data_IF_302420352482
#
_entry.id   IF_302420352482
#
_cell.length_a   1.000
_cell.length_b   1.000
_cell.length_c   1.000
_cell.angle_alpha   90.00
_cell.angle_beta   90.00
_cell.angle_gamma   90.00
#
_symmetry.space_group_name_H-M   'P 1'
#
loop_
_entity.id
_entity.type
_entity.pdbx_description
1 polymer ?
#
# COMPACT_ATOMS: atom_id res chain seq x y z
N UNK A 1 50.40 -8.04 -55.01
CA UNK A 1 49.01 -8.37 -54.59
C UNK A 1 48.37 -6.95 -53.51
N UNK A 2 48.36 -6.21 -53.64
CA UNK A 2 48.24 -5.23 -52.67
C UNK A 2 46.63 -5.49 -53.19
N UNK A 3 45.80 -5.63 -51.56
CA UNK A 3 44.01 -5.68 -51.28
C UNK A 3 43.99 -4.47 -51.48
N UNK A 4 43.01 -4.35 -52.52
CA UNK A 4 42.14 -3.30 -52.65
C UNK A 4 41.33 -2.76 -51.10
N UNK A 5 41.54 -2.06 -50.23
CA UNK A 5 40.65 -1.63 -49.43
C UNK A 5 39.77 -0.58 -49.62
N UNK A 6 38.74 -0.50 -50.19
CA UNK A 6 38.20 0.43 -50.24
C UNK A 6 37.30 1.31 -48.98
N UNK A 7 38.08 2.95 -48.68
CA UNK A 7 37.72 3.56 -47.35
C UNK A 7 36.34 3.69 -47.38
N UNK A 8 35.99 3.92 -46.30
CA UNK A 8 34.40 4.43 -46.30
C UNK A 8 34.88 5.91 -46.47
N UNK A 9 33.47 6.27 -47.18
CA UNK A 9 33.32 8.19 -47.87
C UNK A 9 32.34 8.40 -46.58
N UNK A 10 32.58 9.58 -47.00
CA UNK A 10 31.89 11.07 -45.87
C UNK A 10 30.26 10.14 -45.39
N UNK A 11 29.96 9.65 -46.39
CA UNK A 11 28.01 9.94 -46.70
C UNK A 11 27.90 8.41 -45.96
N UNK A 12 29.01 7.35 -46.06
CA UNK A 12 28.59 5.91 -45.22
C UNK A 12 28.51 6.36 -43.47
N UNK A 13 29.80 7.42 -43.69
CA UNK A 13 30.26 7.91 -42.10
C UNK A 13 29.14 7.84 -41.40
N UNK A 14 28.68 9.13 -41.91
CA UNK A 14 27.00 10.18 -41.78
C UNK A 14 25.78 8.97 -41.76
N UNK A 15 25.81 8.08 -42.28
CA UNK A 15 24.80 7.29 -42.53
C UNK A 15 24.92 6.36 -41.29
N UNK A 16 25.80 5.39 -40.90
CA UNK A 16 26.41 4.47 -39.63
C UNK A 16 26.23 5.80 -38.53
N UNK A 17 26.62 6.84 -38.47
CA UNK A 17 26.27 7.38 -36.89
C UNK A 17 25.21 7.96 -36.79
N UNK A 18 24.10 7.94 -37.99
CA UNK A 18 22.82 8.40 -37.64
C UNK A 18 21.88 6.92 -37.45
N UNK A 19 22.34 5.99 -37.86
CA UNK A 19 21.79 4.71 -37.91
C UNK A 19 21.85 3.81 -36.48
N UNK A 20 23.41 4.06 -36.08
CA UNK A 20 23.79 3.82 -34.63
C UNK A 20 22.79 4.43 -33.26
N UNK A 21 22.86 5.89 -33.77
CA UNK A 21 22.80 7.08 -32.57
C UNK A 21 20.85 6.31 -32.42
N UNK A 22 20.07 5.72 -33.16
CA UNK A 22 18.82 6.06 -33.66
C UNK A 22 18.54 4.49 -33.08
N UNK A 23 19.56 3.95 -33.11
CA UNK A 23 19.78 2.14 -32.29
C UNK A 23 20.21 2.37 -30.81
N UNK A 24 20.55 3.14 -30.57
CA UNK A 24 21.01 3.26 -28.95
C UNK A 24 20.34 4.24 -28.21
N UNK A 25 19.63 5.22 -28.93
CA UNK A 25 18.55 6.18 -28.55
C UNK A 25 16.61 5.20 -28.47
N UNK A 26 16.68 3.90 -29.04
CA UNK A 26 15.80 3.13 -28.96
C UNK A 26 16.21 2.32 -27.57
N UNK A 27 17.13 1.76 -27.35
CA UNK A 27 17.40 0.83 -26.51
C UNK A 27 17.51 1.06 -25.07
N UNK A 28 18.01 2.45 -25.11
CA UNK A 28 17.97 3.40 -23.72
C UNK A 28 16.63 3.30 -23.25
N UNK A 29 15.80 3.66 -24.14
CA UNK A 29 14.91 3.99 -24.09
C UNK A 29 13.59 2.88 -23.47
N UNK A 30 13.41 1.87 -24.41
CA UNK A 30 13.31 0.29 -23.83
C UNK A 30 13.95 0.09 -22.67
N UNK A 31 15.37 0.13 -22.42
CA UNK A 31 16.02 -0.28 -20.84
C UNK A 31 15.20 0.73 -19.77
N UNK A 32 15.15 1.90 -19.88
CA UNK A 32 14.39 3.06 -18.98
C UNK A 32 12.94 2.69 -18.90
N UNK A 33 12.31 1.78 -19.39
CA UNK A 33 11.03 1.43 -19.77
C UNK A 33 10.40 0.74 -18.72
N UNK A 34 11.81 -0.23 -19.20
CA UNK A 34 11.82 -1.80 -18.61
C UNK A 34 12.00 -1.34 -16.92
N UNK A 35 12.90 -0.73 -16.91
CA UNK A 35 13.65 -0.62 -15.05
C UNK A 35 11.97 0.07 -14.63
N UNK A 36 11.75 1.41 -15.12
CA UNK A 36 10.59 1.60 -14.54
C UNK A 36 9.47 1.16 -14.31
N UNK A 37 9.18 -0.32 -15.45
CA UNK A 37 7.56 -0.40 -15.21
C UNK A 37 7.80 -1.31 -13.83
N UNK A 38 9.06 -2.47 -13.97
CA UNK A 38 9.55 -3.00 -12.30
C UNK A 38 9.59 -2.20 -11.28
N UNK A 39 10.32 -1.12 -11.31
CA UNK A 39 10.39 -0.61 -10.24
C UNK A 39 8.34 -0.25 -9.33
N UNK A 40 8.35 0.40 -10.65
CA UNK A 40 6.27 0.38 -10.21
C UNK A 40 5.23 -0.84 -9.43
N UNK A 41 5.94 -1.54 -10.64
CA UNK A 41 5.42 -3.37 -10.34
C UNK A 41 5.44 -3.83 -8.86
N UNK A 42 6.62 -3.35 -8.56
CA UNK A 42 7.75 -3.81 -6.95
C UNK A 42 6.74 -3.27 -6.08
N UNK A 43 6.70 -1.72 -6.12
CA UNK A 43 5.78 -1.02 -5.11
C UNK A 43 4.87 -1.03 -5.42
N UNK A 44 3.39 -1.53 -6.47
CA UNK A 44 2.27 -1.91 -5.92
C UNK A 44 2.18 -3.14 -5.03
N UNK A 45 2.77 -4.40 -5.70
CA UNK A 45 2.89 -5.20 -4.87
C UNK A 45 3.80 -4.81 -2.95
N UNK A 46 4.65 -4.61 -3.05
CA UNK A 46 4.75 -3.97 -1.46
C UNK A 46 3.22 -3.20 -1.06
N UNK A 47 2.65 -2.55 -1.80
CA UNK A 47 1.49 -1.87 -1.40
C UNK A 47 0.24 -2.85 -0.98
N UNK A 48 0.48 -3.98 -1.92
CA UNK A 48 -0.88 -4.24 -1.70
C UNK A 48 -0.47 -5.89 -0.85
N UNK A 49 0.86 -6.06 -0.49
CA UNK A 49 1.15 -6.44 0.91
C UNK A 49 0.87 -6.19 1.91
N UNK A 50 1.31 -4.47 1.86
CA UNK A 50 0.86 -3.54 3.51
C UNK A 50 -0.83 -3.39 3.44
N UNK A 51 -1.21 -3.52 2.73
CA UNK A 51 -3.07 -3.44 2.89
C UNK A 51 -3.31 -4.75 3.13
N UNK A 52 -3.15 -6.06 2.83
CA UNK A 52 -3.05 -7.48 3.36
C UNK A 52 -2.50 -7.63 4.45
N UNK A 53 -1.63 -7.44 5.19
CA UNK A 53 -1.20 -7.39 6.18
C UNK A 53 -1.75 -7.32 7.09
N UNK A 54 -2.06 -5.51 7.18
CA UNK A 54 -2.98 -4.64 7.80
C UNK A 54 -4.58 -5.16 8.09
N UNK A 55 -4.87 -5.70 6.85
CA UNK A 55 -6.45 -6.44 7.06
C UNK A 55 -6.26 -7.89 7.85
N UNK A 56 -5.78 -8.60 7.74
CA UNK A 56 -5.35 -9.96 8.71
C UNK A 56 -5.25 -9.24 9.99
N UNK A 57 -4.53 -8.36 10.33
CA UNK A 57 -4.87 -8.04 11.64
C UNK A 57 -5.74 -7.50 12.16
N UNK A 58 -6.47 -6.78 10.94
CA UNK A 58 -7.85 -5.91 11.58
C UNK A 58 -8.90 -7.40 11.61
N UNK A 59 -8.85 -8.75 10.48
CA UNK A 59 -10.03 -9.10 10.59
C UNK A 59 -9.70 -9.62 11.83
N UNK A 60 -8.23 -11.20 12.24
CA UNK A 60 -8.54 -11.41 13.41
C UNK A 60 -8.64 -10.69 14.73
N UNK A 61 -8.22 -9.29 15.24
CA UNK A 61 -9.06 -8.40 16.08
C UNK A 61 -10.72 -8.68 16.10
N UNK A 62 -11.56 -8.23 15.12
CA UNK A 62 -12.61 -8.40 14.71
C UNK A 62 -13.30 -9.94 14.88
N UNK A 63 -12.46 -11.10 15.37
CA UNK A 63 -13.14 -12.26 15.23
C UNK A 63 -12.87 -12.68 16.77
N UNK A 64 -11.51 -11.84 17.28
CA UNK A 64 -11.56 -12.11 18.98
C UNK A 64 -12.01 -11.37 19.49
N UNK A 65 -12.75 -9.78 19.29
CA UNK A 65 -14.11 -9.22 19.60
C UNK A 65 -14.90 -10.43 19.99
N UNK A 66 -15.47 -10.66 18.44
CA UNK A 66 -16.55 -11.94 18.30
C UNK A 66 -16.63 -12.89 19.61
N UNK A 67 -15.34 -13.93 19.46
CA UNK A 67 -15.32 -14.58 20.31
C UNK A 67 -15.29 -14.40 21.56
N UNK A 68 -14.98 -13.42 22.03
CA UNK A 68 -15.01 -12.87 23.57
C UNK A 68 -16.67 -12.62 23.66
N UNK A 69 -17.55 -12.18 22.22
CA UNK A 69 -19.17 -12.17 22.64
C UNK A 69 -19.06 -10.52 23.71
N UNK A 70 -18.65 -9.83 23.95
CA UNK A 70 -18.09 -8.54 25.01
C UNK A 70 -18.12 -7.57 24.09
N UNK A 71 -18.84 -6.24 24.34
CA UNK A 71 -18.97 -5.06 23.55
C UNK A 71 -17.73 -4.47 23.44
N UNK A 72 -17.48 -3.90 22.18
CA UNK A 72 -16.18 -2.79 22.08
C UNK A 72 -16.58 -1.91 22.04
N UNK A 73 -15.40 -1.23 21.87
CA UNK A 73 -14.98 0.24 22.26
C UNK A 73 -14.34 0.60 20.89
N UNK A 74 -14.80 2.06 20.36
CA UNK A 74 -13.99 2.69 19.30
C UNK A 74 -13.45 4.19 19.89
N UNK A 75 -12.72 4.54 20.26
CA UNK A 75 -11.73 5.46 20.43
C UNK A 75 -10.99 6.56 19.55
N UNK A 76 -11.41 7.62 19.13
CA UNK A 76 -10.74 8.43 18.18
C UNK A 76 -10.42 9.63 18.32
N UNK A 77 -9.02 10.12 17.91
CA UNK A 77 -8.52 11.27 18.39
C UNK A 77 -7.61 11.59 16.78
N UNK A 78 -7.26 12.87 17.32
CA UNK A 78 -6.08 13.39 16.53
C UNK A 78 -5.24 12.20 15.77
N UNK A 79 -4.51 11.52 16.49
CA UNK A 79 -3.15 11.10 16.72
C UNK A 79 -3.26 9.54 16.59
N UNK A 80 -4.48 9.45 17.06
CA UNK A 80 -5.21 7.40 17.35
C UNK A 80 -6.37 7.81 17.19
N UNK A 81 -6.59 5.75 16.92
CA UNK A 81 -7.88 5.01 16.25
C UNK A 81 -7.40 3.64 17.28
N UNK A 82 -8.43 3.98 18.48
CA UNK A 82 -8.64 2.54 19.53
C UNK A 82 -9.35 2.01 19.42
N UNK A 83 -9.78 0.26 18.77
CA UNK A 83 -10.76 -0.79 18.56
C UNK A 83 -10.67 -1.43 19.68
N UNK A 84 -11.48 -2.05 20.60
CA UNK A 84 -11.32 -3.13 21.76
C UNK A 84 -12.29 -2.96 22.64
N UNK A 85 -12.23 -4.41 23.74
CA UNK A 85 -12.90 -4.60 24.27
C UNK A 85 -11.94 -4.81 26.34
N UNK A 86 -10.52 -3.92 26.17
CA UNK A 86 -9.75 -4.00 27.12
C UNK A 86 -8.94 -5.43 27.01
N UNK A 87 -9.39 -6.86 26.99
CA UNK A 87 -8.42 -8.00 26.15
C UNK A 87 -8.16 -7.80 25.05
N UNK A 88 -8.41 -7.50 23.78
CA UNK A 88 -8.39 -7.48 22.81
C UNK A 88 -8.57 -6.06 22.43
N UNK A 89 -7.35 -5.45 21.79
CA UNK A 89 -7.03 -4.01 21.21
C UNK A 89 -6.29 -3.76 20.05
N UNK A 90 -6.94 -3.02 19.23
CA UNK A 90 -6.51 -2.90 17.91
C UNK A 90 -5.69 -1.54 18.21
N UNK A 91 -4.55 -0.64 17.94
CA UNK A 91 -4.37 0.88 17.77
C UNK A 91 -3.13 0.86 16.55
N UNK A 92 -3.75 1.63 15.80
CA UNK A 92 -3.73 2.92 14.77
C UNK A 92 -2.97 4.28 15.71
N UNK A 93 -1.65 4.17 15.33
CA UNK A 93 -1.16 5.40 15.77
C UNK A 93 -0.80 6.20 14.20
N UNK A 94 -1.49 7.12 13.59
CA UNK A 94 -1.19 8.40 12.94
C UNK A 94 0.15 8.68 12.77
N UNK A 95 1.18 9.14 13.88
CA UNK A 95 2.90 9.86 14.48
C UNK A 95 3.77 8.77 13.85
N UNK A 96 3.37 7.55 14.47
CA UNK A 96 4.11 6.32 14.15
C UNK A 96 4.20 5.25 13.06
N UNK A 97 2.70 5.50 12.49
CA UNK A 97 2.46 5.00 11.31
C UNK A 97 2.47 3.57 10.97
N UNK A 98 1.67 3.51 12.42
CA UNK A 98 1.58 1.69 13.00
C UNK A 98 0.54 1.32 13.29
N UNK A 99 -0.05 0.41 13.08
CA UNK A 99 -1.09 -0.51 13.58
C UNK A 99 -0.54 -1.90 14.38
N UNK A 100 -1.09 -1.95 15.23
CA UNK A 100 -0.05 -2.73 16.48
C UNK A 100 -1.41 -3.35 17.27
N UNK A 101 -1.54 -4.88 17.68
CA UNK A 101 -2.32 -5.74 18.13
C UNK A 101 -1.54 -6.63 18.94
N UNK A 102 -1.53 -6.25 20.20
CA UNK A 102 -0.87 -6.80 21.23
C UNK A 102 0.62 -6.53 21.28
N UNK A 103 1.33 -7.90 20.72
CA UNK A 103 2.61 -7.22 20.55
C UNK A 103 3.15 -7.52 18.90
N UNK A 104 1.79 -7.59 18.13
CA UNK A 104 2.18 -7.59 17.01
C UNK A 104 2.24 -6.47 16.52
N UNK A 105 3.18 -5.59 15.94
CA UNK A 105 3.33 -4.50 15.22
C UNK A 105 3.61 -3.93 13.74
N UNK A 106 2.67 -3.78 13.26
CA UNK A 106 3.07 -3.30 11.69
C UNK A 106 3.18 -2.13 11.00
N UNK A 107 4.60 -1.75 10.68
CA UNK A 107 4.70 -0.29 10.19
C UNK A 107 3.84 0.17 8.69
N UNK A 108 3.11 1.03 8.76
CA UNK A 108 2.62 1.27 7.20
C UNK A 108 3.42 2.07 6.56
N UNK A 109 4.35 1.63 5.57
CA UNK A 109 4.50 2.83 4.19
C UNK A 109 3.77 3.49 2.88
N UNK A 110 2.77 2.76 3.11
CA UNK A 110 1.66 3.11 2.36
C UNK A 110 0.60 3.42 2.23
N UNK A 111 0.12 2.97 3.40
CA UNK A 111 -1.03 3.14 4.39
C UNK A 111 -0.95 4.27 5.26
N UNK A 112 -1.90 5.64 5.08
CA UNK A 112 -1.79 6.99 5.47
C UNK A 112 -2.94 7.13 6.79
N UNK A 113 -3.75 7.03 6.28
CA UNK A 113 -5.06 6.89 7.36
C UNK A 113 -5.86 5.15 7.47
N UNK A 114 -6.78 5.40 8.95
CA UNK A 114 -7.38 4.35 8.95
C UNK A 114 -8.47 5.42 10.05
N UNK A 115 -9.60 5.34 9.05
CA UNK A 115 -11.03 6.25 9.70
C UNK A 115 -11.36 4.67 10.11
N UNK A 116 -12.66 5.00 11.20
CA UNK A 116 -13.41 4.27 11.67
C UNK A 116 -15.26 4.76 11.76
N UNK A 117 -16.07 4.03 11.42
CA UNK A 117 -17.37 4.40 11.29
C UNK A 117 -18.46 3.46 11.95
N UNK A 118 -19.12 3.73 13.22
CA UNK A 118 -20.08 2.52 13.22
C UNK A 118 -21.83 2.76 13.74
N UNK A 119 -21.81 2.00 12.49
CA UNK A 119 -23.29 1.56 12.04
C UNK A 119 -24.59 0.93 13.30
N UNK A 120 -25.35 0.76 12.96
CA UNK A 120 -26.28 0.51 14.35
C UNK A 120 -25.84 -0.11 15.47
N UNK A 121 -24.91 0.60 15.94
CA UNK A 121 -24.11 -0.29 17.41
C UNK A 121 -23.74 -1.82 17.26
N UNK A 122 -23.46 -1.77 15.97
CA UNK A 122 -23.03 -3.72 15.90
C UNK A 122 -21.93 -3.75 14.83
N UNK A 123 -22.02 -2.93 13.63
CA UNK A 123 -21.61 -3.03 12.72
C UNK A 123 -20.03 -1.86 12.96
N UNK A 124 -18.53 -2.18 12.45
CA UNK A 124 -17.91 -1.90 12.37
C UNK A 124 -17.32 -1.51 10.93
N UNK A 125 -17.12 -0.33 10.34
CA UNK A 125 -17.03 0.01 9.12
C UNK A 125 -15.45 0.54 8.94
N UNK A 126 -14.55 0.10 8.54
CA UNK A 126 -12.70 0.43 8.43
C UNK A 126 -12.41 0.89 7.52
N UNK A 127 -12.15 1.91 7.38
CA UNK A 127 -11.55 2.48 6.09
C UNK A 127 -10.06 2.74 6.41
N UNK A 128 -9.50 2.21 5.39
CA UNK A 128 -7.66 2.23 5.06
C UNK A 128 -7.53 3.45 4.00
N UNK A 129 -6.76 4.55 4.10
CA UNK A 129 -5.92 5.29 2.70
C UNK A 129 -4.88 5.07 2.64
N UNK A 130 -4.45 5.60 1.47
CA UNK A 130 -2.82 5.05 0.72
C UNK A 130 -2.71 6.77 0.41
N UNK A 131 -1.55 6.97 0.57
CA UNK A 131 -1.29 8.49 0.23
C UNK A 131 -0.80 8.14 -1.03
N UNK A 132 -1.52 7.43 -2.36
CA UNK A 132 -1.72 8.05 -3.98
C UNK A 132 -3.16 8.28 -4.11
N UNK A 133 -3.80 8.25 -2.96
CA UNK A 133 -5.80 8.85 -3.15
C UNK A 133 -6.50 6.77 -3.58
N UNK A 134 -5.68 5.62 -2.99
CA UNK A 134 -6.42 4.82 -2.80
C UNK A 134 -7.39 4.30 -1.70
N UNK A 135 -8.56 3.66 -1.32
CA UNK A 135 -8.96 3.91 -0.23
C UNK A 135 -9.67 2.43 -0.10
N UNK A 136 -9.87 1.62 0.64
CA UNK A 136 -10.26 0.38 0.60
C UNK A 136 -11.10 0.27 1.73
N UNK A 137 -12.37 -0.38 1.83
CA UNK A 137 -13.35 -0.16 3.43
C UNK A 137 -13.35 -1.86 3.38
N UNK A 138 -13.91 -1.85 4.62
CA UNK A 138 -14.33 -3.21 4.66
C UNK A 138 -15.54 -3.33 6.34
N UNK A 139 -16.61 -3.68 6.36
CA UNK A 139 -17.34 -3.83 7.46
C UNK A 139 -17.24 -4.82 7.93
N UNK A 140 -17.53 -5.06 9.37
CA UNK A 140 -17.14 -6.29 10.17
C UNK A 140 -18.36 -6.12 11.62
N UNK A 141 -18.93 -7.27 11.30
CA UNK A 141 -20.44 -7.32 12.22
C UNK A 141 -19.87 -7.69 13.06
N UNK A 142 -20.13 -7.05 15.04
CA UNK A 142 -19.55 -7.20 16.31
C UNK A 142 -20.40 -7.36 17.11
N UNK A 143 -20.96 -9.05 17.04
CA UNK A 143 -21.84 -9.70 17.97
C UNK A 143 -22.21 -9.36 19.62
N UNK A 144 -20.73 -8.47 20.03
CA UNK A 144 -21.42 -8.21 21.44
C UNK A 144 -21.30 -6.53 21.74
N UNK A 145 -21.94 -6.05 20.05
CA UNK A 145 -21.99 -4.86 20.02
C UNK A 145 -20.96 -3.76 20.35
N UNK A 146 -20.80 -2.51 19.66
CA UNK A 146 -20.11 -1.44 19.81
C UNK A 146 -20.03 -0.01 19.79
N UNK A 147 -19.82 0.73 21.01
CA UNK A 147 -20.07 2.01 20.98
C UNK A 147 -18.45 2.98 21.22
N UNK A 148 -19.31 4.00 20.73
CA UNK A 148 -18.52 5.32 20.23
C UNK A 148 -18.30 5.21 18.31
N UNK A 149 -17.35 5.93 18.39
CA UNK A 149 -16.79 6.02 16.44
C UNK A 149 -17.96 7.23 15.83
N UNK A 150 -18.48 8.00 16.29
CA UNK A 150 -19.59 9.04 15.93
C UNK A 150 -18.25 10.20 16.13
N UNK A 151 -17.88 10.47 14.52
CA UNK A 151 -17.47 11.72 14.18
C UNK A 151 -18.69 12.42 14.77
N UNK A 152 -18.40 13.96 15.71
CA UNK A 152 -19.04 15.27 15.68
C UNK A 152 -18.32 15.95 13.95
#
# INVERSE_FOLDING_TARGET
MLKNRKGFTLTELLVTIAVSGIFFAMIGSIIYSLISSYGNAERAAERNGEFKAAWAIIEATAEELNASGAEASVTMDEVSVVIGNGETVLTYDRAATALTKGENRLHMKYIQGLEVSVLDGRVLIITLSDGAGGKESRAYNLFGGVTGGDSE
#
